data_IF_219270418344
#
_entry.id   IF_219270418344
#
_cell.length_a   1.000
_cell.length_b   1.000
_cell.length_c   1.000
_cell.angle_alpha   90.00
_cell.angle_beta   90.00
_cell.angle_gamma   90.00
#
_symmetry.space_group_name_H-M   'P 1'
#
loop_
_entity.id
_entity.type
_entity.pdbx_description
1 polymer ?
#
# COMPACT_ATOMS: atom_id res chain seq x y z
N UNK A 1 -3.73 -66.36 -15.12
CA UNK A 1 -4.13 -65.35 -15.49
C UNK A 1 -4.67 -64.52 -14.66
N UNK A 2 -5.20 -64.26 -13.90
CA UNK A 2 -6.50 -63.18 -13.42
C UNK A 2 -5.43 -62.59 -11.97
N UNK A 3 -4.47 -62.73 -11.73
CA UNK A 3 -3.91 -62.09 -10.95
C UNK A 3 -3.29 -60.06 -11.37
N UNK A 4 -2.87 -60.24 -12.48
CA UNK A 4 -2.51 -58.96 -13.12
C UNK A 4 -2.99 -58.02 -13.10
N UNK A 5 -4.38 -57.75 -13.60
CA UNK A 5 -5.89 -57.40 -13.96
C UNK A 5 -5.20 -56.28 -12.72
N UNK A 6 -5.53 -56.69 -11.35
CA UNK A 6 -6.14 -56.32 -9.96
C UNK A 6 -5.34 -55.08 -9.38
N UNK A 7 -3.71 -55.67 -9.63
CA UNK A 7 -2.60 -55.10 -9.57
C UNK A 7 -2.36 -53.89 -10.52
N UNK A 8 -2.56 -54.18 -11.97
CA UNK A 8 -2.69 -52.94 -12.66
C UNK A 8 -3.76 -51.72 -12.03
N UNK A 9 -5.42 -52.42 -11.76
CA UNK A 9 -6.10 -51.20 -11.24
C UNK A 9 -5.71 -50.59 -10.00
N UNK A 10 -5.17 -51.21 -9.00
CA UNK A 10 -4.36 -50.69 -7.99
C UNK A 10 -3.24 -49.50 -8.24
N UNK A 11 -2.42 -49.87 -8.97
CA UNK A 11 -1.57 -48.87 -9.38
C UNK A 11 -2.12 -47.29 -10.28
N UNK A 12 -2.99 -47.74 -10.90
CA UNK A 12 -3.39 -46.73 -11.33
C UNK A 12 -4.18 -45.87 -10.47
N UNK A 13 -4.99 -46.53 -10.02
CA UNK A 13 -5.70 -45.50 -8.54
C UNK A 13 -5.02 -44.85 -8.04
N UNK A 14 -3.50 -45.70 -7.22
CA UNK A 14 -2.53 -45.02 -6.48
C UNK A 14 -2.12 -43.76 -7.31
N UNK A 15 -2.20 -43.82 -8.57
CA UNK A 15 -0.99 -42.50 -9.57
C UNK A 15 -2.26 -41.45 -9.33
N UNK A 16 -4.04 -41.90 -9.71
CA UNK A 16 -4.28 -40.70 -9.93
C UNK A 16 -4.65 -40.23 -8.71
N UNK A 17 -4.85 -40.58 -7.12
CA UNK A 17 -4.81 -39.93 -6.09
C UNK A 17 -3.37 -39.33 -5.48
N UNK A 18 -2.44 -39.79 -6.10
CA UNK A 18 -1.00 -38.84 -5.72
C UNK A 18 -1.28 -37.55 -6.68
N UNK A 19 -1.95 -37.98 -8.01
CA UNK A 19 -1.79 -36.20 -8.96
C UNK A 19 -2.49 -35.69 -8.38
N UNK A 20 -3.81 -35.96 -7.94
CA UNK A 20 -4.65 -35.23 -7.60
C UNK A 20 -4.33 -34.32 -6.29
N UNK A 21 -3.13 -34.88 -5.40
CA UNK A 21 -2.80 -34.37 -3.86
C UNK A 21 -1.85 -33.48 -3.96
N UNK A 22 -0.79 -33.82 -5.65
CA UNK A 22 -0.08 -33.17 -5.86
C UNK A 22 -0.64 -31.66 -6.27
N UNK A 23 -1.50 -31.88 -7.21
CA UNK A 23 -2.37 -31.24 -8.15
C UNK A 23 -2.68 -30.15 -6.76
N UNK A 24 -3.22 -30.58 -5.82
CA UNK A 24 -3.94 -30.14 -4.73
C UNK A 24 -2.84 -28.98 -4.13
N UNK A 25 -1.89 -29.50 -3.76
CA UNK A 25 -0.49 -29.01 -2.70
C UNK A 25 -0.32 -28.13 -3.97
N UNK A 26 0.26 -28.26 -5.22
CA UNK A 26 0.34 -26.73 -6.21
C UNK A 26 -0.53 -25.78 -6.02
N UNK A 27 -1.76 -26.09 -5.89
CA UNK A 27 -2.83 -24.98 -5.70
C UNK A 27 -3.14 -24.07 -4.89
N UNK A 28 -2.54 -25.07 -3.34
CA UNK A 28 -2.69 -24.54 -2.02
C UNK A 28 -1.14 -23.71 -1.88
N UNK A 29 -0.06 -24.17 -2.86
CA UNK A 29 1.23 -23.33 -2.88
C UNK A 29 0.74 -21.45 -2.67
N UNK A 30 0.08 -21.06 -1.95
CA UNK A 30 -0.03 -19.80 -2.40
C UNK A 30 0.93 -19.06 -2.17
N UNK A 31 1.90 -18.56 -3.02
CA UNK A 31 2.89 -17.41 -3.20
C UNK A 31 1.84 -16.33 -2.90
N UNK A 32 2.28 -15.73 -1.94
CA UNK A 32 1.72 -14.17 -1.49
C UNK A 32 2.17 -13.41 -2.27
N UNK A 33 0.92 -13.23 -3.22
CA UNK A 33 1.24 -11.87 -4.22
C UNK A 33 1.59 -10.61 -3.81
N UNK A 34 2.63 -9.78 -3.80
CA UNK A 34 2.68 -8.70 -3.37
C UNK A 34 3.03 -7.92 -4.72
N UNK A 35 2.35 -6.67 -4.70
CA UNK A 35 2.25 -5.78 -5.32
C UNK A 35 3.08 -4.39 -4.91
N UNK A 36 4.04 -4.32 -5.52
CA UNK A 36 4.98 -2.80 -4.84
C UNK A 36 4.03 -1.69 -5.58
N UNK A 37 3.42 -0.90 -4.52
CA UNK A 37 3.33 0.22 -5.42
C UNK A 37 4.27 1.65 -5.80
N UNK A 38 5.42 1.49 -4.97
CA UNK A 38 7.07 2.17 -5.27
C UNK A 38 7.60 1.55 -6.77
N UNK A 39 7.33 0.21 -6.86
CA UNK A 39 7.52 -0.09 -8.24
C UNK A 39 6.62 0.52 -9.21
N UNK A 40 5.22 0.39 -9.16
CA UNK A 40 4.41 1.02 -9.93
C UNK A 40 4.35 2.37 -9.93
N UNK A 41 5.23 3.13 -9.31
CA UNK A 41 5.08 4.51 -9.33
C UNK A 41 5.02 5.68 -10.83
N UNK A 42 5.78 4.63 -11.24
CA UNK A 42 5.80 5.56 -13.02
C UNK A 42 5.12 5.39 -13.72
N UNK A 43 3.76 4.19 -13.05
CA UNK A 43 2.36 4.30 -14.65
C UNK A 43 1.01 5.05 -13.49
N UNK A 44 1.52 5.71 -12.13
CA UNK A 44 0.71 6.22 -11.23
C UNK A 44 0.29 7.27 -12.69
N UNK A 45 -1.24 7.80 -12.03
CA UNK A 45 -1.41 9.30 -12.10
C UNK A 45 -0.87 10.28 -11.25
N UNK A 46 -0.28 10.96 -11.06
CA UNK A 46 0.53 11.72 -9.87
C UNK A 46 0.11 13.49 -10.51
N UNK A 47 -0.21 14.02 -9.17
CA UNK A 47 -0.40 15.40 -9.20
C UNK A 47 0.41 16.27 -7.81
N UNK A 48 0.62 17.50 -7.79
CA UNK A 48 1.23 18.10 -7.19
C UNK A 48 1.01 19.28 -7.16
N UNK A 49 0.94 20.47 -6.22
CA UNK A 49 0.90 21.77 -6.48
C UNK A 49 2.08 22.59 -5.60
N UNK A 50 3.02 21.29 -5.31
CA UNK A 50 4.21 21.65 -4.55
C UNK A 50 5.50 22.78 -5.35
N UNK A 51 5.98 23.34 -5.20
CA UNK A 51 7.22 24.36 -5.76
C UNK A 51 7.78 24.69 -4.46
N UNK A 52 8.09 24.30 -3.30
CA UNK A 52 9.18 24.61 -2.87
C UNK A 52 10.54 24.02 -3.12
N UNK A 53 11.55 24.47 -2.86
CA UNK A 53 13.14 24.06 -3.21
C UNK A 53 13.32 22.79 -2.43
N UNK A 54 14.23 21.95 -2.93
CA UNK A 54 14.33 20.81 -2.37
C UNK A 54 14.04 19.31 -3.00
N UNK A 55 13.55 18.54 -2.90
CA UNK A 55 12.97 17.08 -3.12
C UNK A 55 11.77 17.36 -4.06
N UNK A 56 11.77 16.95 -5.16
CA UNK A 56 10.63 17.49 -6.13
C UNK A 56 9.73 16.00 -5.34
N UNK A 57 8.54 16.72 -5.92
CA UNK A 57 7.52 15.55 -5.27
C UNK A 57 7.63 14.30 -5.62
N UNK A 58 7.13 13.28 -5.25
CA UNK A 58 7.41 12.00 -5.38
C UNK A 58 8.43 10.87 -5.78
N UNK A 59 9.73 12.19 -5.80
CA UNK A 59 11.40 11.39 -5.31
C UNK A 59 11.02 10.22 -4.21
N UNK A 60 11.68 9.07 -4.79
CA UNK A 60 11.51 7.63 -3.79
C UNK A 60 12.93 7.79 -3.02
N UNK A 61 12.88 7.26 -2.07
CA UNK A 61 14.17 7.32 -1.22
C UNK A 61 14.36 6.62 0.12
N UNK A 62 15.33 5.79 0.40
CA UNK A 62 15.02 5.38 2.01
C UNK A 62 14.97 6.69 2.98
N UNK A 63 13.86 6.57 3.91
CA UNK A 63 13.97 7.44 4.92
C UNK A 63 13.98 6.72 6.24
N UNK A 64 14.23 7.69 6.96
CA UNK A 64 14.30 7.24 8.80
C UNK A 64 13.33 8.34 9.49
N UNK A 65 12.71 7.27 10.32
CA UNK A 65 11.90 8.00 11.32
C UNK A 65 11.91 7.13 12.62
N UNK A 66 12.66 8.34 13.59
CA UNK A 66 12.63 7.44 14.99
C UNK A 66 13.67 6.21 14.86
N UNK A 67 14.58 5.67 13.90
CA UNK A 67 15.49 4.83 13.91
C UNK A 67 14.91 4.13 12.77
N UNK A 68 13.34 3.88 12.53
CA UNK A 68 13.14 2.88 12.03
C UNK A 68 13.43 3.25 10.10
N UNK A 69 13.92 2.81 8.98
CA UNK A 69 14.19 2.92 8.12
C UNK A 69 13.32 2.21 7.02
N UNK A 70 12.59 3.51 5.80
CA UNK A 70 11.86 2.63 4.92
C UNK A 70 12.05 2.92 3.41
N UNK A 71 11.35 2.60 2.40
CA UNK A 71 11.51 3.34 1.33
C UNK A 71 10.23 3.77 1.55
N UNK A 72 10.26 5.23 0.60
CA UNK A 72 9.34 6.25 0.72
C UNK A 72 9.09 7.11 -0.32
N UNK A 73 8.00 7.63 -0.81
CA UNK A 73 7.35 7.94 -1.88
C UNK A 73 7.42 9.87 -1.17
N UNK A 74 7.72 10.67 -1.10
CA UNK A 74 7.70 12.06 -0.70
C UNK A 74 6.49 12.75 -1.70
N UNK A 75 5.60 12.76 -0.77
CA UNK A 75 4.40 13.53 -1.26
C UNK A 75 3.76 14.79 -0.93
N UNK A 76 4.60 15.93 -0.64
CA UNK A 76 4.05 16.89 -0.12
C UNK A 76 2.59 17.71 -0.15
N UNK A 77 2.24 18.42 0.69
CA UNK A 77 0.44 18.89 0.28
C UNK A 77 0.68 19.99 -0.81
N UNK A 78 -0.07 19.89 -1.92
CA UNK A 78 -1.46 19.44 -1.80
C UNK A 78 -1.05 17.78 -3.34
N UNK A 79 -0.51 16.82 -2.53
CA UNK A 79 -0.34 15.69 -3.56
C UNK A 79 -1.71 14.65 -3.55
N UNK A 80 -1.52 14.15 -4.66
CA UNK A 80 -2.20 13.15 -5.04
C UNK A 80 -1.23 11.94 -5.89
N UNK A 81 -1.73 10.91 -5.55
CA UNK A 81 -1.39 9.58 -6.39
C UNK A 81 -2.35 8.61 -6.61
N UNK A 82 -2.83 8.27 -7.66
CA UNK A 82 -3.65 7.37 -8.49
C UNK A 82 -2.90 6.10 -9.19
N UNK A 83 -2.65 5.28 -8.49
CA UNK A 83 -2.82 3.31 -9.08
C UNK A 83 -3.89 3.06 -9.58
N UNK A 84 -4.00 2.40 -10.55
CA UNK A 84 -5.16 1.57 -11.47
C UNK A 84 -4.39 -0.09 -11.28
N UNK A 85 -4.95 -0.79 -10.20
CA UNK A 85 -4.26 -2.07 -9.80
C UNK A 85 -5.67 -3.16 -10.02
N UNK A 86 -5.24 -4.24 -9.95
CA UNK A 86 -6.59 -5.69 -9.72
C UNK A 86 -5.84 -5.75 -8.33
N UNK A 87 -7.21 -6.07 -7.85
CA UNK A 87 -6.48 -6.57 -6.40
C UNK A 87 -6.74 -8.49 -6.08
N UNK A 88 -5.53 -8.59 -6.05
CA UNK A 88 -5.46 -10.09 -5.52
C UNK A 88 -6.33 -10.56 -4.47
N UNK A 89 -6.55 -12.36 -4.48
CA UNK A 89 -7.42 -12.48 -3.62
C UNK A 89 -7.35 -12.24 -2.34
N UNK A 90 -8.07 -11.89 -1.37
CA UNK A 90 -8.07 -11.58 0.14
C UNK A 90 -7.13 -10.48 0.38
N UNK A 91 -7.00 -9.64 -0.87
CA UNK A 91 -6.24 -8.47 -0.78
C UNK A 91 -6.30 -7.39 0.16
N UNK A 92 -5.10 -7.43 0.81
CA UNK A 92 -4.96 -6.38 1.80
C UNK A 92 -3.83 -4.85 1.69
N UNK A 93 -4.55 -3.79 1.43
CA UNK A 93 -2.84 -2.90 1.13
C UNK A 93 -2.35 -2.38 2.67
N UNK A 94 -1.10 -2.16 2.63
CA UNK A 94 0.02 -2.14 4.17
C UNK A 94 0.38 -0.96 3.59
N UNK A 95 0.32 0.43 4.28
CA UNK A 95 0.76 1.47 4.32
C UNK A 95 1.71 1.62 4.95
N UNK A 96 2.58 2.50 5.14
CA UNK A 96 3.56 3.46 6.08
C UNK A 96 3.10 4.63 5.84
N UNK A 97 2.92 5.75 6.98
CA UNK A 97 3.15 7.18 6.30
C UNK A 97 3.36 8.07 7.48
N UNK A 98 4.04 9.30 7.55
CA UNK A 98 4.35 9.97 8.21
C UNK A 98 5.16 11.31 7.61
N UNK A 99 5.84 12.21 9.11
CA UNK A 99 6.04 13.42 8.60
C UNK A 99 8.23 13.24 8.62
N UNK A 100 8.73 13.75 7.82
CA UNK A 100 9.83 13.69 7.50
C UNK A 100 10.92 14.58 9.27
N UNK A 101 11.38 13.80 9.94
CA UNK A 101 12.37 14.24 11.26
C UNK A 101 12.69 15.61 11.22
N UNK A 102 13.21 16.39 9.89
CA UNK A 102 13.80 18.10 10.41
C UNK A 102 12.34 18.69 9.91
N UNK A 103 11.01 17.64 9.99
CA UNK A 103 10.08 18.86 10.15
C UNK A 103 9.49 18.59 11.67
N UNK A 104 9.74 17.96 12.61
CA UNK A 104 9.16 17.78 13.84
C UNK A 104 9.01 18.89 14.81
N UNK A 105 10.27 20.13 14.85
CA UNK A 105 10.68 21.04 15.47
C UNK A 105 9.73 22.02 15.15
N UNK A 106 9.71 22.11 13.49
CA UNK A 106 9.69 23.44 13.32
C UNK A 106 7.75 23.67 12.96
N UNK A 107 7.87 25.20 12.36
CA UNK A 107 6.44 25.62 12.49
C UNK A 107 5.69 25.18 11.59
N UNK A 108 4.28 24.68 12.06
CA UNK A 108 3.32 24.25 10.70
C UNK A 108 1.93 23.33 11.69
N UNK A 109 1.37 22.81 11.06
CA UNK A 109 0.14 22.76 11.87
C UNK A 109 -0.15 20.69 11.28
N UNK A 110 0.85 20.35 10.65
CA UNK A 110 0.56 19.15 10.28
C UNK A 110 0.24 18.71 9.14
N UNK A 111 0.19 17.40 8.12
CA UNK A 111 -0.43 17.13 7.26
C UNK A 111 -1.54 16.01 7.42
N UNK A 112 -2.78 16.35 6.69
CA UNK A 112 -3.83 15.01 6.44
C UNK A 112 -2.88 14.13 5.17
N UNK A 113 -3.66 13.02 5.94
CA UNK A 113 -3.27 11.84 5.18
C UNK A 113 -4.39 10.88 4.25
N UNK A 114 -4.87 10.58 3.19
CA UNK A 114 -5.81 10.18 3.50
C UNK A 114 -5.65 8.90 2.01
N UNK A 115 -5.99 7.62 2.41
CA UNK A 115 -6.32 6.64 1.18
C UNK A 115 -7.82 6.09 1.30
N UNK A 116 -7.83 6.41 -0.61
CA UNK A 116 -9.88 6.10 -0.48
C UNK A 116 -9.19 5.20 -2.30
N UNK A 117 -10.10 4.40 -1.96
CA UNK A 117 -10.60 3.32 -3.19
C UNK A 117 -11.38 3.66 -4.10
N UNK A 118 -10.99 3.49 -5.09
CA UNK A 118 -12.66 3.48 -6.40
C UNK A 118 -12.61 2.48 -7.20
N UNK A 119 -13.89 1.84 -7.25
CA UNK A 119 -13.98 1.05 -8.20
C UNK A 119 -14.43 1.73 -9.80
N UNK A 120 -14.67 2.49 -10.34
CA UNK A 120 -15.29 3.88 -10.96
C UNK A 120 -16.68 4.12 -10.79
N UNK A 121 -17.20 3.60 -9.59
CA UNK A 121 -18.79 3.64 -9.82
C UNK A 121 -18.68 4.58 -8.21
N UNK A 122 -17.94 4.19 -7.27
CA UNK A 122 -18.00 4.46 -5.90
C UNK A 122 -16.74 5.27 -5.65
N UNK A 123 -16.33 5.68 -4.49
CA UNK A 123 -15.27 6.03 -4.09
C UNK A 123 -15.45 5.81 -2.51
N UNK A 124 -14.70 5.14 -1.80
CA UNK A 124 -14.60 5.31 -0.13
C UNK A 124 -13.06 5.43 0.35
N UNK A 125 -13.28 6.20 1.42
CA UNK A 125 -12.17 6.51 2.44
C UNK A 125 -11.93 5.71 3.16
N UNK A 126 -10.88 5.31 3.14
CA UNK A 126 -10.10 4.05 4.26
C UNK A 126 -9.39 4.73 5.21
N UNK A 127 -8.79 5.87 5.05
CA UNK A 127 -7.99 6.37 5.78
C UNK A 127 -8.04 7.75 5.77
N UNK A 128 -7.86 8.67 6.87
CA UNK A 128 -8.25 10.02 6.87
C UNK A 128 -7.45 10.78 8.30
N UNK A 129 -6.50 10.57 8.48
CA UNK A 129 -5.79 11.15 9.56
C UNK A 129 -4.64 12.20 9.11
N UNK A 130 -4.58 13.54 10.58
CA UNK A 130 -3.70 14.16 10.55
C UNK A 130 -2.20 13.65 11.05
N UNK A 131 -1.30 13.50 10.81
CA UNK A 131 -0.25 13.31 11.73
C UNK A 131 0.67 15.18 12.23
N UNK A 132 0.43 15.56 13.04
CA UNK A 132 1.46 16.49 13.55
C UNK A 132 2.13 15.96 14.34
N UNK A 133 4.16 16.17 14.52
CA UNK A 133 5.05 15.64 15.15
C UNK A 133 5.39 17.32 16.14
N UNK A 134 5.22 18.27 15.37
CA UNK A 134 5.55 19.06 16.59
C UNK A 134 4.42 19.24 17.54
N UNK A 135 3.06 18.98 17.99
CA UNK A 135 2.43 18.84 18.66
C UNK A 135 2.10 17.80 19.53
N UNK A 136 2.34 16.85 18.74
CA UNK A 136 2.03 15.13 19.30
C UNK A 136 3.17 14.61 19.07
N UNK A 137 4.01 14.17 19.90
CA UNK A 137 5.02 13.07 20.43
C UNK A 137 5.03 11.36 19.60
N UNK A 138 3.65 11.56 19.88
CA UNK A 138 3.04 9.90 19.41
C UNK A 138 3.59 9.96 17.80
N UNK A 139 3.46 10.81 17.09
CA UNK A 139 3.54 11.16 15.47
C UNK A 139 4.63 11.26 15.02
N UNK A 140 6.06 11.27 15.94
CA UNK A 140 7.17 11.41 15.82
C UNK A 140 7.45 9.91 15.11
N UNK A 141 7.27 8.91 14.30
CA UNK A 141 7.53 7.84 14.00
C UNK A 141 6.61 8.00 12.61
N UNK A 142 7.14 6.39 12.29
CA UNK A 142 6.47 5.48 11.48
C UNK A 142 5.04 5.26 11.60
N UNK A 143 3.69 6.08 11.43
CA UNK A 143 2.64 5.54 11.44
C UNK A 143 2.50 4.16 10.41
N UNK A 144 1.10 2.87 10.73
CA UNK A 144 1.02 2.33 9.91
C UNK A 144 -0.34 1.98 9.50
N UNK A 145 -1.06 1.59 8.97
CA UNK A 145 -2.62 1.52 8.19
C UNK A 145 -2.08 -0.20 7.34
N UNK A 146 -3.37 -1.02 7.69
CA UNK A 146 -4.05 -2.01 6.82
C UNK A 146 -5.21 -1.77 6.67
N UNK A 147 -5.74 -2.04 5.45
CA UNK A 147 -6.65 -1.57 4.81
C UNK A 147 -7.11 -2.79 4.09
N UNK A 148 -7.93 -3.61 4.28
CA UNK A 148 -8.94 -4.92 3.18
C UNK A 148 -9.21 -4.26 2.13
N UNK A 149 -9.45 -4.82 1.69
CA UNK A 149 -9.23 -5.06 -0.12
C UNK A 149 -10.46 -5.88 -0.76
N UNK A 150 -10.57 -6.89 0.61
CA UNK A 150 -11.36 -8.60 0.11
C UNK A 150 -12.98 -8.19 -0.95
N UNK A 151 -12.82 -6.93 -0.76
CA UNK A 151 -14.60 -6.60 -1.25
C UNK A 151 -14.37 -6.05 -2.72
N UNK A 152 -13.27 -6.04 -3.11
CA UNK A 152 -12.74 -5.69 -4.33
C UNK A 152 -11.99 -6.96 -5.44
N UNK A 153 -11.89 -8.01 -4.30
CA UNK A 153 -11.31 -9.00 -5.09
C UNK A 153 -11.56 -9.49 -7.26
N UNK A 154 -10.41 -9.99 -6.90
CA UNK A 154 -10.26 -9.90 -8.99
C UNK A 154 -10.86 -7.99 -10.07
N UNK A 155 -11.16 -7.30 -9.14
CA UNK A 155 -11.41 -6.48 -9.45
C UNK A 155 -10.30 -5.10 -9.97
N UNK A 156 -10.51 -4.43 -10.71
CA UNK A 156 -9.47 -3.34 -11.18
C UNK A 156 -10.13 -2.05 -10.31
N UNK A 157 -9.44 -1.18 -9.69
CA UNK A 157 -9.73 -0.36 -8.51
C UNK A 157 -8.60 0.80 -9.08
N UNK A 158 -8.83 2.20 -8.39
CA UNK A 158 -8.08 3.32 -8.38
C UNK A 158 -7.91 3.23 -7.06
N UNK A 159 -6.34 2.67 -6.70
CA UNK A 159 -6.15 3.12 -5.02
C UNK A 159 -5.53 4.71 -5.29
N UNK A 160 -6.32 5.60 -3.90
CA UNK A 160 -5.28 7.37 -3.88
C UNK A 160 -4.87 7.16 -2.92
N UNK A 161 -4.02 7.98 -2.99
CA UNK A 161 -3.30 8.30 -1.77
C UNK A 161 -2.95 10.09 -2.04
N UNK A 162 -3.71 11.06 -0.81
CA UNK A 162 -4.02 12.13 -1.01
C UNK A 162 -3.45 12.61 0.07
N UNK A 163 -2.13 13.45 0.15
CA UNK A 163 -1.35 14.75 1.53
C UNK A 163 -2.25 16.22 1.61
N UNK A 164 -3.18 16.54 2.47
CA UNK A 164 -3.22 17.97 2.25
C UNK A 164 -3.11 18.25 3.38
N UNK A 165 -2.43 19.98 3.51
CA UNK A 165 -2.46 20.53 4.89
C UNK A 165 -3.43 20.36 5.99
N UNK A 166 -2.39 20.26 6.92
CA UNK A 166 -3.54 20.36 8.54
C UNK A 166 -4.55 21.14 8.41
N UNK A 167 -5.03 20.86 9.79
CA UNK A 167 -6.39 21.63 9.97
C UNK A 167 -5.98 23.02 10.24
N UNK A 168 -6.72 24.14 9.84
CA UNK A 168 -7.80 24.03 9.21
C UNK A 168 -7.86 23.57 7.84
N UNK A 169 -8.53 23.10 7.04
CA UNK A 169 -8.29 23.04 5.65
C UNK A 169 -8.12 23.56 4.30
N UNK A 170 -8.38 25.36 4.88
CA UNK A 170 -7.82 26.01 4.34
C UNK A 170 -6.91 26.60 4.41
N UNK A 171 -6.50 26.35 4.98
CA UNK A 171 -4.73 26.87 5.79
C UNK A 171 -3.63 27.11 4.10
N UNK A 172 -3.41 27.88 4.43
CA UNK A 172 -1.94 28.10 2.96
C UNK A 172 -0.82 27.52 3.55
N UNK A 173 -0.68 27.25 5.23
CA UNK A 173 0.57 26.51 5.73
C UNK A 173 0.97 25.56 5.23
N UNK A 174 2.16 25.50 4.59
CA UNK A 174 2.75 24.36 3.84
C UNK A 174 4.03 24.34 4.45
N UNK A 175 4.69 25.03 5.89
CA UNK A 175 5.60 25.14 6.18
C UNK A 175 5.93 23.65 6.94
N UNK A 176 7.30 22.98 6.49
CA UNK A 176 7.48 21.65 7.16
C UNK A 176 6.58 20.20 6.64
N UNK A 177 5.71 20.46 5.92
CA UNK A 177 4.60 19.36 5.75
C UNK A 177 5.39 18.64 5.00
N UNK A 178 6.71 18.02 5.40
CA UNK A 178 7.45 17.27 4.51
C UNK A 178 6.73 15.60 4.45
N UNK A 179 5.68 15.22 4.00
CA UNK A 179 5.03 13.93 3.79
C UNK A 179 5.35 12.75 3.29
N UNK A 180 5.34 12.06 3.55
CA UNK A 180 6.01 10.27 3.34
C UNK A 180 5.13 9.57 3.61
N UNK A 181 4.99 8.64 2.94
CA UNK A 181 4.22 7.50 2.18
C UNK A 181 5.25 6.17 2.20
N UNK A 182 5.50 5.59 3.23
CA UNK A 182 6.43 4.18 2.97
C UNK A 182 6.15 3.36 2.56
N UNK A 183 6.39 2.28 1.94
CA UNK A 183 6.33 1.06 1.40
C UNK A 183 4.92 0.72 1.33
N UNK A 184 4.02 1.12 0.39
CA UNK A 184 3.06 0.66 0.42
C UNK A 184 2.84 -0.41 -0.72
N UNK A 185 1.92 -1.41 -0.21
CA UNK A 185 2.15 -2.86 -0.89
C UNK A 185 0.64 -3.09 -0.86
N UNK A 186 0.30 -3.72 -1.62
CA UNK A 186 -0.82 -4.65 -1.83
C UNK A 186 -0.20 -6.47 -1.89
N UNK A 187 -1.03 -7.25 -1.00
CA UNK A 187 -0.57 -8.58 -0.33
C UNK A 187 -1.85 -9.16 -0.67
N UNK A 188 -1.94 -10.24 -1.16
CA UNK A 188 -2.94 -11.61 -1.72
C UNK A 188 -2.82 -13.21 -0.50
N UNK A 189 -3.93 -13.58 -0.36
CA UNK A 189 -3.30 -14.44 0.79
C UNK A 189 -4.60 -15.42 -0.01
#
# INVERSE_FOLDING_TARGET
MLNNRKAVAALAGLAVVVAAVAFWMLRDGGTTAATDLITLLPQAVVRSTWEEPGDAPFTVKAVTLAGETHQAIFAPPHSRIRWKVEVPRRGTLEIRYGVREDAWTGEGNGVQFRVGVSDGRTYEEYLKEVVNPKDRDRDRRWLSATIDLSAYEGQLVEINFNTDPGPPRDDKDRRNDFALWGEPRIIGH
#
